data_IF_853992111580
#
_entry.id   IF_853992111580
#
_cell.length_a   1.000
_cell.length_b   1.000
_cell.length_c   1.000
_cell.angle_alpha   90.00
_cell.angle_beta   90.00
_cell.angle_gamma   90.00
#
_symmetry.space_group_name_H-M   'P 1'
#
loop_
_entity.id
_entity.type
_entity.pdbx_description
1 polymer ?
#
# COMPACT_ATOMS: atom_id res chain seq x y z
N UNK A 1 39.54 -25.77 7.31
CA UNK A 1 38.16 -25.74 7.69
C UNK A 1 37.18 -24.66 8.54
N UNK A 2 37.80 -23.97 8.92
CA UNK A 2 37.16 -22.48 9.53
C UNK A 2 36.75 -22.04 8.56
N UNK A 3 37.25 -21.70 7.27
CA UNK A 3 36.64 -20.62 6.16
C UNK A 3 36.09 -21.58 5.61
N UNK A 4 35.43 -22.89 5.24
CA UNK A 4 34.85 -23.50 5.11
C UNK A 4 33.01 -23.45 5.81
N UNK A 5 33.37 -23.36 6.93
CA UNK A 5 32.05 -22.79 8.20
C UNK A 5 31.54 -21.50 8.03
N UNK A 6 32.33 -20.60 7.43
CA UNK A 6 32.24 -19.55 7.31
C UNK A 6 31.67 -19.08 6.19
N UNK A 7 31.63 -19.78 5.21
CA UNK A 7 31.29 -20.13 3.92
C UNK A 7 29.85 -20.24 4.01
N UNK A 8 29.73 -21.17 4.50
CA UNK A 8 28.14 -22.11 4.47
C UNK A 8 27.57 -21.28 5.56
N UNK A 9 27.48 -20.27 6.34
CA UNK A 9 27.03 -19.68 6.83
C UNK A 9 26.18 -18.29 6.51
N UNK A 10 27.30 -17.37 5.56
CA UNK A 10 27.04 -16.48 4.65
C UNK A 10 25.94 -16.75 3.73
N UNK A 11 25.88 -18.40 3.44
CA UNK A 11 24.89 -18.39 2.13
C UNK A 11 23.53 -18.77 3.03
N UNK A 12 23.29 -19.02 4.44
CA UNK A 12 21.92 -19.30 5.12
C UNK A 12 21.69 -17.50 5.29
N UNK A 13 22.39 -16.84 5.69
CA UNK A 13 21.70 -15.45 5.50
C UNK A 13 21.68 -14.83 4.37
N UNK A 14 22.08 -15.35 2.87
CA UNK A 14 21.67 -14.98 1.89
C UNK A 14 20.29 -15.54 1.10
N UNK A 15 19.58 -16.81 1.82
CA UNK A 15 18.32 -17.62 1.78
C UNK A 15 17.28 -16.25 2.59
N UNK A 16 18.02 -15.89 3.48
CA UNK A 16 16.83 -15.36 4.61
C UNK A 16 16.68 -13.88 3.81
N UNK A 17 17.39 -13.47 2.97
CA UNK A 17 17.20 -12.21 2.26
C UNK A 17 16.64 -12.30 1.06
N UNK A 18 16.84 -13.00 0.61
CA UNK A 18 15.78 -13.40 -0.67
C UNK A 18 14.43 -13.72 -0.14
N UNK A 19 13.72 -14.36 0.96
CA UNK A 19 12.52 -14.50 1.34
C UNK A 19 12.17 -13.01 1.61
N UNK A 20 12.38 -11.92 2.33
CA UNK A 20 12.53 -10.91 2.63
C UNK A 20 12.14 -9.68 1.45
N UNK A 21 12.91 -10.11 0.25
CA UNK A 21 12.75 -9.31 -0.86
C UNK A 21 11.31 -9.26 -1.89
N UNK A 22 11.00 -11.11 -1.42
CA UNK A 22 9.83 -11.46 -2.62
C UNK A 22 8.72 -10.16 -1.96
N UNK A 23 8.66 -10.13 -0.55
CA UNK A 23 7.63 -9.21 0.61
C UNK A 23 7.59 -7.89 0.07
N UNK A 24 8.34 -7.07 -0.05
CA UNK A 24 9.04 -6.03 -0.34
C UNK A 24 9.21 -5.61 -2.23
N UNK A 25 8.78 -6.61 -2.92
CA UNK A 25 8.29 -6.72 -4.07
C UNK A 25 7.01 -6.30 -3.76
N UNK A 26 5.97 -7.25 -3.23
CA UNK A 26 4.30 -7.17 -3.08
C UNK A 26 4.20 -6.10 -2.89
N UNK A 27 4.57 -5.58 -2.02
CA UNK A 27 4.34 -4.08 -1.53
C UNK A 27 4.47 -2.92 -1.99
N UNK A 28 5.85 -2.61 -2.73
CA UNK A 28 6.17 -2.31 -3.81
C UNK A 28 4.97 -2.13 -4.80
N UNK A 29 4.77 -2.82 -5.49
CA UNK A 29 3.32 -2.91 -6.50
C UNK A 29 2.42 -2.33 -5.91
N UNK A 30 1.74 -2.65 -5.22
CA UNK A 30 0.62 -1.99 -4.99
C UNK A 30 0.64 -0.34 -4.30
N UNK A 31 2.18 0.13 -4.08
CA UNK A 31 2.10 0.96 -3.39
C UNK A 31 2.54 2.12 -4.73
N UNK A 32 2.72 1.69 -6.15
CA UNK A 32 2.80 1.91 -7.16
C UNK A 32 1.71 1.99 -8.12
N UNK A 33 0.42 1.53 -7.89
CA UNK A 33 -0.81 0.88 -8.70
C UNK A 33 -1.63 2.50 -7.65
N UNK A 34 -1.73 2.32 -6.61
CA UNK A 34 -2.48 3.24 -5.66
C UNK A 34 -1.74 4.50 -6.04
N UNK A 35 -0.45 4.90 -6.27
CA UNK A 35 -0.15 6.26 -6.46
C UNK A 35 -0.32 6.68 -7.87
N UNK A 36 -0.48 5.76 -9.10
CA UNK A 36 -1.27 6.61 -9.78
C UNK A 36 -2.36 7.64 -9.87
N UNK A 37 -2.84 7.35 -8.50
CA UNK A 37 -4.33 8.14 -8.19
C UNK A 37 -3.65 9.38 -7.56
N UNK A 38 -2.55 9.63 -7.15
CA UNK A 38 -2.62 10.74 -6.83
C UNK A 38 -2.10 11.91 -8.00
N UNK A 39 -2.88 12.92 -7.82
CA UNK A 39 -2.98 13.85 -9.14
C UNK A 39 -4.19 13.90 -9.83
N UNK A 40 -5.08 12.88 -9.34
CA UNK A 40 -6.52 12.52 -10.49
C UNK A 40 -7.58 13.03 -9.48
N UNK A 41 -8.56 13.43 -10.46
CA UNK A 41 -9.64 13.85 -9.46
C UNK A 41 -9.93 12.77 -8.85
N UNK A 42 -11.50 13.56 -7.65
CA UNK A 42 -11.99 12.29 -6.75
C UNK A 42 -12.88 11.26 -7.68
N UNK A 43 -13.49 11.79 -8.93
CA UNK A 43 -14.48 11.21 -9.84
C UNK A 43 -13.54 10.39 -10.57
N UNK A 44 -12.09 10.49 -10.90
CA UNK A 44 -11.65 9.54 -11.21
C UNK A 44 -11.44 8.50 -10.38
N UNK A 45 -10.88 8.95 -9.29
CA UNK A 45 -10.98 7.81 -8.71
C UNK A 45 -12.15 6.82 -8.17
N UNK A 46 -13.62 7.20 -7.94
CA UNK A 46 -14.98 6.47 -7.88
C UNK A 46 -14.64 5.72 -8.81
N UNK A 47 -14.57 5.83 -10.39
CA UNK A 47 -14.27 5.59 -11.33
C UNK A 47 -13.64 4.14 -11.39
N UNK A 48 -12.76 4.16 -11.18
CA UNK A 48 -11.79 3.48 -11.23
C UNK A 48 -11.58 2.34 -9.61
N UNK A 49 -11.76 2.58 -8.64
CA UNK A 49 -12.11 2.12 -7.32
C UNK A 49 -13.86 1.94 -6.59
N UNK A 50 -14.29 2.46 -7.23
CA UNK A 50 -15.69 2.03 -7.27
C UNK A 50 -16.64 3.44 -5.78
N UNK A 51 -17.34 3.17 -5.18
CA UNK A 51 -17.61 4.47 -4.31
C UNK A 51 -17.10 3.61 -2.79
N UNK A 52 -16.56 4.52 -2.15
CA UNK A 52 -16.02 4.40 -0.96
C UNK A 52 -17.16 3.80 -0.03
N UNK A 53 -16.43 3.14 1.02
CA UNK A 53 -17.22 2.28 2.21
C UNK A 53 -17.82 3.82 2.96
N UNK A 54 -16.79 4.48 3.15
CA UNK A 54 -17.27 5.39 4.14
C UNK A 54 -16.22 6.92 3.56
N UNK A 55 -16.96 8.14 4.19
CA UNK A 55 -16.01 9.42 3.60
C UNK A 55 -16.00 10.24 5.05
N UNK A 56 -14.72 10.55 5.25
CA UNK A 56 -14.26 11.33 6.37
C UNK A 56 -14.16 12.68 6.05
N UNK A 57 -14.51 13.85 6.86
CA UNK A 57 -14.22 15.54 6.57
C UNK A 57 -13.29 16.00 7.41
N UNK A 58 -12.03 16.23 6.67
CA UNK A 58 -10.84 16.71 8.27
C UNK A 58 -11.47 17.94 8.70
N UNK A 59 -11.29 18.54 10.07
CA UNK A 59 -10.83 20.11 10.45
C UNK A 59 -10.61 21.20 8.85
N UNK A 60 -9.20 20.38 8.18
CA UNK A 60 -8.65 21.88 7.20
C UNK A 60 -9.46 21.48 6.11
N UNK A 61 -10.53 20.93 6.02
CA UNK A 61 -11.49 20.87 4.41
C UNK A 61 -10.83 19.33 3.88
N UNK A 62 -9.91 18.75 4.10
CA UNK A 62 -9.52 17.66 3.50
C UNK A 62 -10.42 16.49 3.48
N UNK A 63 -10.84 15.75 2.64
CA UNK A 63 -11.88 14.64 2.86
C UNK A 63 -10.75 13.19 2.13
N UNK A 64 -11.46 12.06 3.13
CA UNK A 64 -10.70 11.11 3.54
C UNK A 64 -11.87 10.02 2.78
N UNK A 65 -11.54 9.61 1.72
CA UNK A 65 -12.11 7.85 1.07
C UNK A 65 -11.46 6.41 1.36
N UNK A 66 -12.60 6.26 2.35
CA UNK A 66 -12.40 5.20 3.23
C UNK A 66 -12.63 3.40 2.58
N UNK A 67 -11.58 2.97 1.83
CA UNK A 67 -12.00 1.56 0.90
C UNK A 67 -12.08 0.70 2.07
N UNK A 68 -12.94 -0.64 2.55
CA UNK A 68 -12.46 -1.54 3.07
C UNK A 68 -12.61 -2.84 2.48
N UNK A 69 -11.61 -3.56 2.23
CA UNK A 69 -11.74 -5.31 1.61
C UNK A 69 -11.16 -6.56 2.48
N UNK A 70 -11.46 -7.56 2.07
CA UNK A 70 -10.76 -8.54 3.07
C UNK A 70 -10.32 -9.41 2.12
N UNK A 71 -9.00 -9.91 2.11
CA UNK A 71 -8.16 -10.92 1.71
C UNK A 71 -7.78 -12.40 2.57
N UNK A 72 -8.51 -13.40 2.48
CA UNK A 72 -8.45 -13.99 3.47
C UNK A 72 -8.62 -14.04 4.91
N UNK A 73 -9.91 -13.58 4.99
CA UNK A 73 -10.51 -12.98 6.05
C UNK A 73 -9.71 -12.01 7.14
N UNK A 74 -8.38 -10.97 6.13
CA UNK A 74 -7.59 -10.41 6.74
C UNK A 74 -8.35 -8.82 6.61
N UNK A 75 -8.29 -8.04 6.96
CA UNK A 75 -9.21 -6.84 6.78
C UNK A 75 -7.72 -5.85 5.89
N UNK A 76 -8.22 -5.40 4.65
CA UNK A 76 -7.63 -4.38 4.21
C UNK A 76 -8.42 -2.89 4.04
N UNK A 77 -7.58 -1.69 4.53
CA UNK A 77 -8.21 -0.58 4.69
C UNK A 77 -7.55 0.40 3.97
N UNK A 78 -7.66 1.06 2.92
CA UNK A 78 -7.21 1.82 2.32
C UNK A 78 -7.96 3.01 2.15
N UNK A 79 -6.90 4.46 2.75
CA UNK A 79 -7.59 6.27 2.76
C UNK A 79 -6.97 6.20 1.80
N UNK A 80 -7.60 7.29 1.15
CA UNK A 80 -7.26 8.48 -0.21
C UNK A 80 -7.25 9.56 0.52
N UNK A 81 -6.22 10.98 0.58
CA UNK A 81 -6.84 12.15 0.81
C UNK A 81 -7.23 13.07 -0.05
N UNK A 82 -8.22 13.82 -0.22
CA UNK A 82 -8.64 14.27 -1.35
C UNK A 82 -8.22 15.69 -0.30
N UNK A 83 -8.05 17.07 -1.28
CA UNK A 83 -8.07 18.59 -0.86
C UNK A 83 -9.46 19.17 -1.13
N UNK A 84 -9.05 20.07 -0.92
CA UNK A 84 -10.65 21.16 -1.20
C UNK A 84 -10.52 21.21 -2.46
N UNK A 85 -9.88 21.45 -3.72
CA UNK A 85 -10.16 21.19 -5.21
C UNK A 85 -10.45 20.01 -6.14
N UNK A 86 -10.87 18.60 -4.87
CA UNK A 86 -11.17 17.11 -5.35
C UNK A 86 -10.12 16.44 -6.26
N UNK A 87 -8.54 16.88 -5.58
CA UNK A 87 -8.02 16.31 -6.25
C UNK A 87 -6.91 15.28 -5.21
N UNK A 88 -6.61 14.07 -5.53
CA UNK A 88 -6.44 13.16 -4.38
C UNK A 88 -4.84 13.42 -4.60
N UNK A 89 -4.14 13.33 -2.97
CA UNK A 89 -3.25 14.88 -2.52
C UNK A 89 -2.26 13.38 -1.99
N UNK A 90 -2.57 12.03 -1.44
CA UNK A 90 -1.92 11.20 -0.92
C UNK A 90 -2.77 9.94 -0.65
N UNK A 91 -2.67 8.78 0.10
CA UNK A 91 -3.13 7.96 0.10
C UNK A 91 -2.28 7.10 1.64
N UNK A 92 -2.84 6.15 2.24
CA UNK A 92 -2.45 4.46 2.99
C UNK A 92 -3.15 3.85 2.88
N UNK A 93 -2.15 2.50 2.96
CA UNK A 93 -2.69 1.16 3.10
C UNK A 93 -2.74 0.38 4.43
N UNK A 94 -3.82 -0.06 5.06
CA UNK A 94 -3.20 -1.02 6.38
C UNK A 94 -3.66 -2.22 6.18
N UNK A 95 -3.31 -3.37 6.62
CA UNK A 95 -3.22 -4.98 6.00
C UNK A 95 -3.48 -5.43 4.78
N UNK A 96 -3.20 -4.59 3.84
CA UNK A 96 -3.15 -4.93 2.16
C UNK A 96 -2.10 -5.24 1.84
N UNK A 97 -2.33 -6.36 1.08
CA UNK A 97 -0.89 -7.04 0.16
C UNK A 97 -1.56 -8.03 -1.00
#
# INVERSE_FOLDING_TARGET
MKKIALIVIFLIISNCSTVKNKTDEIVKKENEKLSQFIGKSSKELKIEMGIPNSEELSDTGTKIFIYKTKKYGIPCERKFEINNKEIVVGFTSKGCF
#
